data_IF_992777015196
#
_entry.id   IF_992777015196
#
_cell.length_a   1.000
_cell.length_b   1.000
_cell.length_c   1.000
_cell.angle_alpha   90.00
_cell.angle_beta   90.00
_cell.angle_gamma   90.00
#
_symmetry.space_group_name_H-M   'P 1'
#
loop_
_entity.id
_entity.type
_entity.pdbx_description
1 polymer ?
#
# COMPACT_ATOMS: atom_id res chain seq x y z
N UNK A 1 36.86 14.25 -38.99
CA UNK A 1 37.20 14.46 -37.64
C UNK A 1 37.31 13.69 -36.83
N UNK A 2 37.72 12.73 -36.29
CA UNK A 2 37.02 11.69 -35.69
C UNK A 2 36.77 12.34 -34.47
N UNK A 3 35.47 12.47 -33.36
CA UNK A 3 35.43 12.35 -32.13
C UNK A 3 36.50 11.51 -31.20
N UNK A 4 37.52 11.86 -30.34
CA UNK A 4 37.96 11.26 -29.70
C UNK A 4 37.54 10.21 -29.33
N UNK A 5 36.94 8.70 -28.46
CA UNK A 5 36.48 8.02 -27.56
C UNK A 5 36.34 8.40 -26.47
N UNK A 6 37.09 9.31 -25.82
CA UNK A 6 36.61 9.85 -24.84
C UNK A 6 35.91 11.32 -24.71
N UNK A 7 35.82 12.05 -26.11
CA UNK A 7 34.89 13.08 -26.43
C UNK A 7 33.47 12.88 -26.44
N UNK A 8 32.95 11.41 -26.50
CA UNK A 8 31.93 10.82 -27.07
C UNK A 8 31.41 10.41 -25.65
N UNK A 9 32.64 10.43 -24.57
CA UNK A 9 32.54 9.20 -23.50
C UNK A 9 32.41 10.26 -22.20
N UNK A 10 32.96 11.60 -22.25
CA UNK A 10 32.73 12.81 -21.42
C UNK A 10 31.94 12.49 -20.87
N UNK A 11 30.26 12.60 -21.17
CA UNK A 11 28.99 13.03 -20.51
C UNK A 11 28.33 11.64 -19.49
N UNK A 12 29.10 10.39 -20.14
CA UNK A 12 28.72 9.56 -19.44
C UNK A 12 29.86 9.00 -18.49
N UNK A 13 30.94 9.53 -18.27
CA UNK A 13 32.03 9.43 -17.61
C UNK A 13 32.13 10.36 -16.53
N UNK A 14 31.26 11.56 -16.31
CA UNK A 14 31.37 12.70 -15.59
C UNK A 14 31.20 12.06 -13.63
N UNK A 15 32.03 11.92 -13.00
CA UNK A 15 31.63 11.85 -11.72
C UNK A 15 30.05 11.95 -10.95
N UNK A 16 29.92 12.95 -11.33
CA UNK A 16 28.26 13.42 -11.31
C UNK A 16 27.11 12.35 -11.63
N UNK A 17 27.37 11.91 -12.78
CA UNK A 17 26.52 10.93 -13.46
C UNK A 17 27.00 9.22 -12.88
N UNK A 18 28.03 8.72 -13.16
CA UNK A 18 28.92 7.69 -12.52
C UNK A 18 28.57 7.75 -10.78
N UNK A 19 28.68 8.65 -9.85
CA UNK A 19 28.58 8.64 -8.26
C UNK A 19 27.47 9.07 -8.13
N UNK A 20 27.22 10.27 -8.36
CA UNK A 20 26.10 11.49 -7.64
C UNK A 20 24.78 10.98 -7.92
N UNK A 21 24.91 10.32 -9.48
CA UNK A 21 23.15 10.48 -9.53
C UNK A 21 22.62 8.83 -9.19
N UNK A 22 23.33 7.91 -9.19
CA UNK A 22 23.02 6.65 -8.50
C UNK A 22 23.09 6.32 -7.01
N UNK A 23 23.61 7.22 -6.37
CA UNK A 23 23.55 6.99 -5.07
C UNK A 23 22.87 8.43 -4.17
N UNK A 24 22.30 9.26 -5.04
CA UNK A 24 21.04 9.88 -4.71
C UNK A 24 19.53 8.88 -5.01
N UNK A 25 19.61 8.44 -5.89
CA UNK A 25 18.35 7.36 -5.72
C UNK A 25 18.61 6.51 -5.34
N UNK A 26 19.48 5.55 -5.03
CA UNK A 26 19.74 4.82 -3.89
C UNK A 26 18.95 5.32 -2.54
N UNK A 27 19.71 6.81 -1.87
CA UNK A 27 19.52 7.02 -0.91
C UNK A 27 17.82 7.07 -0.45
N UNK A 28 17.10 7.56 -1.90
CA UNK A 28 15.78 8.06 -1.83
C UNK A 28 14.76 6.49 -2.04
N UNK A 29 15.42 5.74 -2.77
CA UNK A 29 14.67 4.12 -2.98
C UNK A 29 14.82 3.48 -1.65
N UNK A 30 15.87 3.47 -0.49
CA UNK A 30 15.80 2.97 0.80
C UNK A 30 15.43 4.14 1.83
N UNK A 31 15.43 5.15 1.56
CA UNK A 31 14.56 5.72 2.44
C UNK A 31 12.88 5.57 1.94
N UNK A 32 12.39 5.67 1.14
CA UNK A 32 11.37 5.19 1.01
C UNK A 32 10.70 3.70 0.84
N UNK A 33 11.66 2.82 1.26
CA UNK A 33 11.44 1.69 1.24
C UNK A 33 11.24 1.76 2.95
N UNK A 34 11.94 1.97 3.53
CA UNK A 34 11.83 2.47 4.85
C UNK A 34 10.74 2.98 5.54
N UNK A 35 10.75 3.95 4.93
CA UNK A 35 9.20 4.18 5.13
C UNK A 35 7.61 3.13 5.39
N UNK A 36 7.70 2.37 3.74
CA UNK A 36 7.18 1.81 3.72
C UNK A 36 6.99 0.16 4.47
N UNK A 37 7.88 -0.10 4.80
CA UNK A 37 8.29 -1.41 6.13
C UNK A 37 7.56 -0.94 7.57
N UNK A 38 7.72 0.62 7.79
CA UNK A 38 7.02 1.08 8.55
C UNK A 38 5.42 1.18 8.48
N UNK A 39 5.19 1.31 7.27
CA UNK A 39 3.44 1.18 7.15
C UNK A 39 2.74 0.24 7.13
N UNK A 40 4.01 -1.10 6.46
CA UNK A 40 3.19 -2.58 6.01
C UNK A 40 3.32 -3.33 7.97
N UNK A 41 4.04 -2.66 8.47
CA UNK A 41 4.20 -3.17 9.89
C UNK A 41 2.75 -2.67 10.57
N UNK A 42 2.41 -1.42 10.42
CA UNK A 42 1.21 -1.04 11.14
C UNK A 42 0.23 -1.77 10.49
N UNK A 43 0.24 -1.95 8.65
CA UNK A 43 -1.33 -2.58 8.44
C UNK A 43 -1.20 -3.71 9.16
N UNK A 44 0.23 -4.76 9.04
CA UNK A 44 -0.33 -6.35 9.08
C UNK A 44 -1.20 -5.81 11.07
N UNK A 45 -0.37 -5.29 12.08
CA UNK A 45 -0.93 -4.70 13.31
C UNK A 45 -2.43 -4.80 13.12
N UNK A 46 -3.04 -3.88 12.40
CA UNK A 46 -4.58 -3.01 12.30
C UNK A 46 -5.03 -4.57 11.77
N UNK A 47 -4.55 -5.17 10.89
CA UNK A 47 -5.31 -6.48 9.92
C UNK A 47 -5.57 -7.43 11.19
N UNK A 48 -4.35 -7.91 11.85
CA UNK A 48 -4.72 -8.81 12.98
C UNK A 48 -5.39 -8.69 14.01
N UNK A 49 -5.59 -7.02 14.28
CA UNK A 49 -6.60 -6.89 15.72
C UNK A 49 -7.84 -7.01 15.28
N UNK A 50 -8.04 -6.45 13.95
CA UNK A 50 -9.46 -7.37 13.25
C UNK A 50 -9.82 -8.49 12.96
N UNK A 51 -10.17 -9.32 14.01
CA UNK A 51 -10.78 -10.57 13.71
C UNK A 51 -12.21 -10.76 12.93
N UNK A 52 -12.90 -9.41 12.92
CA UNK A 52 -14.50 -9.50 12.81
C UNK A 52 -14.52 -9.30 10.52
N UNK A 53 -13.25 -9.25 10.17
CA UNK A 53 -13.75 -8.48 8.95
C UNK A 53 -13.89 -9.44 7.63
N UNK A 54 -14.62 -9.92 6.75
CA UNK A 54 -14.67 -10.90 6.47
C UNK A 54 -14.26 -10.86 4.91
N UNK A 55 -13.58 -9.32 4.50
CA UNK A 55 -12.17 -9.89 3.37
C UNK A 55 -11.06 -9.28 4.23
N UNK A 56 -10.41 -9.63 5.41
CA UNK A 56 -9.41 -9.50 5.83
C UNK A 56 -8.09 -10.19 4.94
N UNK A 57 -8.58 -11.64 4.70
CA UNK A 57 -7.90 -12.40 3.99
C UNK A 57 -7.12 -11.82 2.77
N UNK A 58 -7.75 -11.31 1.93
CA UNK A 58 -7.74 -10.54 0.73
C UNK A 58 -6.71 -9.62 0.61
N UNK A 59 -6.74 -8.66 1.64
CA UNK A 59 -6.40 -7.56 1.49
C UNK A 59 -5.19 -8.09 2.67
N UNK A 60 -4.61 -8.78 3.43
CA UNK A 60 -3.40 -8.91 4.39
C UNK A 60 -3.21 -9.93 3.08
N UNK A 61 -3.38 -10.78 2.26
CA UNK A 61 -2.70 -11.57 1.14
C UNK A 61 -1.82 -10.12 0.58
N UNK A 62 -2.86 -9.32 -0.09
CA UNK A 62 -2.32 -8.38 -1.57
C UNK A 62 -1.45 -7.62 -0.66
N UNK A 63 -1.91 -7.30 0.73
CA UNK A 63 -0.19 -6.20 1.33
C UNK A 63 1.30 -7.45 1.57
N UNK A 64 0.80 -8.57 1.75
CA UNK A 64 2.28 -9.60 2.06
C UNK A 64 2.87 -9.24 0.66
N UNK A 65 1.42 -9.82 -0.26
CA UNK A 65 2.25 -10.23 -1.86
C UNK A 65 3.30 -8.77 -2.36
N UNK A 66 2.73 -7.74 -1.74
CA UNK A 66 3.08 -6.24 -2.31
C UNK A 66 4.15 -6.26 -2.08
N UNK A 67 4.20 -6.30 -0.75
CA UNK A 67 5.80 -5.84 0.35
C UNK A 67 6.78 -7.07 0.03
N UNK A 68 6.39 -8.12 -0.33
CA UNK A 68 7.00 -9.28 -0.64
C UNK A 68 7.99 -8.74 -2.35
N UNK A 69 6.76 -8.39 -3.06
CA UNK A 69 7.25 -7.68 -4.83
C UNK A 69 8.20 -6.62 -4.73
N UNK A 70 7.91 -6.02 -3.90
CA UNK A 70 8.83 -4.19 -3.65
C UNK A 70 9.98 -4.77 -3.32
N UNK A 71 10.38 -5.59 -2.09
CA UNK A 71 11.32 -5.51 -1.09
C UNK A 71 12.33 -6.79 -2.92
N UNK A 72 11.85 -7.38 -3.44
CA UNK A 72 12.40 -8.83 -4.33
C UNK A 72 12.78 -7.19 -5.32
N UNK A 73 12.15 -6.46 -5.90
CA UNK A 73 12.16 -5.24 -6.97
C UNK A 73 13.77 -4.37 -6.18
N UNK A 74 13.23 -3.80 -5.05
CA UNK A 74 14.56 -3.25 -4.77
C UNK A 74 15.93 -3.26 -4.67
N UNK A 75 15.85 -4.93 -3.89
CA UNK A 75 17.07 -5.50 -3.91
C UNK A 75 17.94 -5.40 -5.32
N UNK A 76 16.97 -6.30 -6.14
CA UNK A 76 17.87 -6.08 -8.11
C UNK A 76 17.74 -4.92 -8.56
N UNK A 77 16.78 -3.76 -7.96
CA UNK A 77 17.58 -2.48 -8.25
C UNK A 77 18.94 -1.99 -8.05
N UNK A 78 18.74 -1.95 -6.48
CA UNK A 78 20.37 -2.03 -5.43
C UNK A 78 21.30 -2.88 -6.47
N UNK A 79 21.61 -4.11 -6.37
CA UNK A 79 22.40 -4.85 -7.11
C UNK A 79 22.95 -4.17 -8.99
N UNK A 80 21.88 -3.53 -9.12
CA UNK A 80 22.11 -3.27 -10.78
C UNK A 80 22.82 -1.44 -10.66
N UNK A 81 22.19 -0.66 -9.94
CA UNK A 81 23.37 0.76 -9.39
C UNK A 81 24.54 0.25 -8.96
N UNK A 82 24.60 -0.40 -7.94
CA UNK A 82 25.51 -0.64 -7.57
C UNK A 82 26.77 -0.99 -8.65
N UNK A 83 26.35 -2.17 -9.67
CA UNK A 83 27.08 -2.95 -10.74
C UNK A 83 27.19 -1.78 -11.73
N UNK A 84 26.52 -1.20 -11.88
CA UNK A 84 26.76 0.37 -12.96
C UNK A 84 27.57 0.89 -12.33
N UNK A 85 27.50 1.59 -10.91
CA UNK A 85 28.87 2.35 -10.29
C UNK A 85 30.15 1.94 -10.10
N UNK A 86 30.32 1.00 -9.87
CA UNK A 86 31.63 0.13 -9.90
C UNK A 86 32.05 -0.13 -10.73
N UNK A 87 31.29 -0.73 -12.15
CA UNK A 87 31.82 -0.90 -13.17
C UNK A 87 32.43 0.20 -14.56
N UNK A 88 31.09 1.46 -14.05
CA UNK A 88 31.83 2.90 -14.57
C UNK A 88 32.97 3.63 -13.67
N UNK A 89 33.14 3.11 -12.71
CA UNK A 89 34.55 3.78 -11.91
C UNK A 89 35.60 3.24 -12.23
N UNK A 90 35.58 2.14 -11.87
CA UNK A 90 36.45 0.87 -12.42
C UNK A 90 37.07 1.49 -13.92
N UNK A 91 36.30 1.39 -14.95
CA UNK A 91 36.95 2.31 -16.03
C UNK A 91 37.20 3.46 -16.21
N UNK A 92 36.60 4.67 -15.52
CA UNK A 92 37.14 6.09 -15.37
C UNK A 92 38.56 6.25 -14.58
N UNK A 93 38.96 4.71 -13.61
CA UNK A 93 39.73 4.89 -12.60
C UNK A 93 41.19 4.16 -13.42
N UNK A 94 41.00 3.19 -13.68
CA UNK A 94 42.04 2.74 -14.91
C UNK A 94 42.43 2.57 -16.13
N UNK A 95 41.54 3.45 -17.08
CA UNK A 95 41.47 3.43 -17.91
C UNK A 95 41.17 2.57 -19.26
N UNK A 96 40.44 1.79 -18.31
CA UNK A 96 39.96 0.51 -19.02
C UNK A 96 38.80 0.14 -19.07
N UNK A 97 37.82 0.91 -20.77
CA UNK A 97 36.82 0.82 -20.90
C UNK A 97 36.55 -0.80 -21.25
N UNK A 98 36.68 -1.57 -21.54
CA UNK A 98 36.24 -2.95 -21.81
C UNK A 98 35.52 -3.29 -21.29
N UNK A 99 35.72 -3.71 -19.71
CA UNK A 99 34.26 -3.98 -18.51
C UNK A 99 33.64 -3.42 -19.00
N UNK A 100 33.36 -2.45 -18.41
CA UNK A 100 31.91 -1.55 -18.83
C UNK A 100 31.38 -1.64 -20.26
N UNK A 101 32.10 -1.57 -21.53
CA UNK A 101 31.12 -1.70 -22.40
C UNK A 101 30.54 -3.15 -22.85
N UNK A 102 31.34 -4.33 -22.24
CA UNK A 102 30.51 -5.43 -22.31
C UNK A 102 29.69 -5.05 -21.47
N UNK A 103 29.67 -4.35 -20.40
CA UNK A 103 28.27 -4.19 -19.35
C UNK A 103 26.97 -3.64 -20.29
N UNK A 104 27.71 -3.04 -21.13
CA UNK A 104 26.24 -1.78 -21.72
C UNK A 104 26.43 -2.54 -22.77
N UNK A 105 26.85 -3.53 -23.39
CA UNK A 105 26.56 -4.19 -24.70
C UNK A 105 25.78 -5.24 -24.86
N UNK A 106 25.86 -6.07 -23.78
CA UNK A 106 25.08 -7.54 -23.75
C UNK A 106 26.00 -8.39 -22.36
N UNK A 107 25.42 -7.74 -21.36
CA UNK A 107 25.40 -8.46 -19.76
C UNK A 107 24.76 -9.72 -19.68
N UNK A 108 24.96 -10.88 -19.70
CA UNK A 108 23.32 -11.93 -19.34
C UNK A 108 22.78 -11.70 -18.45
N UNK A 109 23.46 -11.26 -17.26
CA UNK A 109 23.28 -10.77 -15.59
C UNK A 109 22.72 -9.43 -15.63
N UNK A 110 22.74 -8.53 -16.30
CA UNK A 110 22.07 -6.97 -16.84
C UNK A 110 20.89 -7.49 -17.46
N UNK A 111 20.75 -8.50 -18.10
CA UNK A 111 19.30 -8.60 -18.53
C UNK A 111 18.43 -9.52 -17.56
N UNK A 112 18.96 -10.67 -17.28
CA UNK A 112 18.34 -11.06 -16.05
C UNK A 112 17.58 -10.47 -15.11
N UNK A 113 18.51 -9.24 -14.40
CA UNK A 113 18.02 -8.41 -13.34
C UNK A 113 16.91 -7.96 -14.00
N UNK A 114 16.90 -7.32 -14.89
CA UNK A 114 15.98 -6.21 -15.82
C UNK A 114 14.79 -7.09 -16.09
N UNK A 115 14.54 -8.60 -16.31
CA UNK A 115 13.76 -9.19 -16.53
C UNK A 115 13.18 -9.63 -14.88
N UNK A 116 13.90 -9.38 -14.50
CA UNK A 116 13.06 -9.94 -13.01
C UNK A 116 12.22 -8.42 -12.13
N UNK A 117 13.07 -7.48 -12.57
CA UNK A 117 12.48 -6.33 -11.66
C UNK A 117 11.56 -5.90 -12.96
N UNK A 118 11.38 -6.11 -14.36
CA UNK A 118 10.39 -5.75 -15.09
C UNK A 118 8.73 -6.55 -14.66
N UNK A 119 9.14 -7.81 -14.43
CA UNK A 119 7.98 -9.04 -14.09
C UNK A 119 7.67 -8.57 -12.59
N UNK A 120 8.43 -8.04 -11.25
CA UNK A 120 8.01 -8.34 -10.09
C UNK A 120 7.50 -7.02 -10.50
N UNK A 121 7.64 -5.22 -11.39
CA UNK A 121 6.62 -4.03 -11.29
C UNK A 121 5.75 -5.12 -12.00
N UNK A 122 5.19 -5.53 -12.62
CA UNK A 122 3.91 -5.80 -13.45
C UNK A 122 3.18 -6.65 -12.44
N UNK A 123 3.41 -7.27 -11.10
CA UNK A 123 2.91 -7.93 -10.71
C UNK A 123 2.63 -7.08 -9.71
N UNK A 124 3.07 -5.91 -9.15
CA UNK A 124 2.93 -5.28 -7.95
C UNK A 124 1.36 -4.29 -8.93
N UNK A 125 2.02 -3.91 -9.85
CA UNK A 125 0.86 -3.40 -10.57
C UNK A 125 -0.43 -4.07 -10.46
N UNK A 126 -0.59 -4.92 -11.04
CA UNK A 126 -1.78 -6.02 -11.18
C UNK A 126 -2.37 -6.30 -9.80
N UNK A 127 -1.54 -6.30 -8.74
CA UNK A 127 -1.98 -6.35 -7.06
C UNK A 127 -2.80 -5.49 -6.53
N UNK A 128 -2.09 -4.04 -6.95
CA UNK A 128 -2.43 -3.27 -6.72
C UNK A 128 -3.62 -2.55 -6.98
N UNK A 129 -3.80 -2.68 -8.92
CA UNK A 129 -5.30 -2.40 -9.37
C UNK A 129 -6.20 -3.52 -8.87
N UNK A 130 -5.82 -4.71 -8.63
CA UNK A 130 -6.88 -6.01 -8.18
C UNK A 130 -7.41 -5.14 -6.26
N UNK A 131 -6.63 -4.48 -5.90
CA UNK A 131 -6.90 -3.94 -4.52
C UNK A 131 -7.59 -2.78 -4.38
N UNK A 132 -7.44 -2.05 -5.78
CA UNK A 132 -7.94 -0.69 -5.72
C UNK A 132 -10.00 -0.81 -6.53
N UNK A 133 -9.66 -1.82 -7.42
CA UNK A 133 -10.79 -2.35 -8.27
C UNK A 133 -11.75 -3.04 -6.98
N UNK A 134 -11.56 -4.27 -6.13
CA UNK A 134 -12.17 -4.44 -5.32
C UNK A 134 -12.67 -3.64 -4.37
N UNK A 135 -12.03 -3.03 -3.78
CA UNK A 135 -12.57 -1.79 -3.31
C UNK A 135 -13.45 -0.70 -4.15
N UNK A 136 -13.46 -0.23 -5.31
CA UNK A 136 -14.26 0.50 -6.02
C UNK A 136 -15.90 -0.28 -6.15
N UNK A 137 -15.51 -1.88 -6.45
CA UNK A 137 -16.56 -3.03 -6.30
C UNK A 137 -17.23 -2.43 -5.25
N UNK A 138 -16.66 -2.80 -4.53
CA UNK A 138 -17.61 -2.91 -3.11
C UNK A 138 -18.32 -1.25 -2.75
N UNK A 139 -17.88 -0.42 -2.86
CA UNK A 139 -18.23 0.93 -2.82
C UNK A 139 -19.36 1.19 -3.65
N UNK A 140 -19.42 0.59 -4.89
CA UNK A 140 -20.61 1.01 -5.64
C UNK A 140 -21.92 -0.21 -5.57
N UNK A 141 -21.60 -0.91 -4.14
CA UNK A 141 -22.71 -1.72 -4.07
C UNK A 141 -22.67 -3.21 -5.19
N UNK A 142 -21.55 -3.33 -5.47
CA UNK A 142 -21.78 -5.07 -6.10
C UNK A 142 -22.33 -4.81 -7.20
N UNK A 143 -22.54 -3.42 -7.78
CA UNK A 143 -22.89 -3.32 -9.59
C UNK A 143 -22.14 -3.88 -10.65
N UNK A 144 -22.10 -4.78 -11.17
CA UNK A 144 -21.14 -5.59 -12.14
C UNK A 144 -20.55 -4.40 -13.55
N UNK A 145 -21.29 -3.20 -13.22
CA UNK A 145 -21.98 -1.96 -14.69
C UNK A 145 -20.35 -1.19 -14.74
N UNK A 146 -19.77 -1.44 -13.34
CA UNK A 146 -18.45 -0.09 -12.95
C UNK A 146 -17.60 -0.95 -13.26
N UNK A 147 -17.14 -2.33 -12.47
CA UNK A 147 -16.15 -3.23 -12.55
C UNK A 147 -15.94 -3.75 -13.52
N UNK A 148 -16.76 -4.38 -14.41
CA UNK A 148 -16.63 -4.75 -15.72
C UNK A 148 -15.27 -3.64 -16.29
N UNK A 149 -16.07 -2.63 -16.95
CA UNK A 149 -14.87 -1.58 -17.97
C UNK A 149 -13.53 -1.33 -17.32
N UNK A 150 -13.75 -1.22 -15.41
CA UNK A 150 -12.42 -1.21 -15.25
C UNK A 150 -11.43 -1.88 -15.40
N UNK A 151 -11.79 -3.31 -15.11
CA UNK A 151 -10.90 -4.82 -15.52
C UNK A 151 -10.39 -5.12 -16.81
N UNK A 152 -11.40 -4.45 -17.80
CA UNK A 152 -11.29 -4.35 -19.18
C UNK A 152 -9.76 -3.71 -19.42
N UNK A 153 -10.36 -2.56 -19.14
CA UNK A 153 -8.82 -1.28 -18.87
C UNK A 153 -7.56 -1.75 -18.69
N UNK A 154 -7.72 -2.54 -17.25
CA UNK A 154 -6.68 -2.78 -16.37
C UNK A 154 -6.23 -3.96 -17.28
N UNK A 155 -6.81 -5.02 -17.72
CA UNK A 155 -6.57 -5.91 -18.59
C UNK A 155 -5.62 -5.54 -19.93
N UNK A 156 -6.20 -4.37 -20.31
CA UNK A 156 -5.82 -4.47 -21.36
C UNK A 156 -4.41 -3.30 -21.46
N UNK A 157 -4.33 -2.50 -20.23
CA UNK A 157 -2.90 -2.02 -20.09
C UNK A 157 -1.73 -2.96 -19.55
N UNK A 158 -2.26 -4.00 -18.44
CA UNK A 158 -1.08 -4.70 -18.44
C UNK A 158 -0.39 -6.06 -19.04
N UNK A 159 -1.28 -6.34 -20.49
CA UNK A 159 -1.12 -7.01 -21.82
C UNK A 159 -0.11 -5.99 -22.62
N UNK A 160 -0.54 -4.53 -22.61
CA UNK A 160 0.50 -3.71 -22.88
C UNK A 160 1.82 -3.35 -22.12
N UNK A 161 1.52 -3.04 -21.29
CA UNK A 161 3.34 -3.45 -20.38
C UNK A 161 4.09 -4.52 -20.16
N UNK A 162 3.36 -6.61 -20.36
CA UNK A 162 3.82 -7.10 -20.47
C UNK A 162 4.67 -7.07 -22.32
N UNK A 163 3.54 -6.69 -22.90
CA UNK A 163 4.24 -6.35 -24.58
C UNK A 163 5.36 -6.09 -24.75
N UNK A 164 5.39 -4.51 -24.02
CA UNK A 164 6.55 -3.45 -24.02
C UNK A 164 7.80 -4.31 -23.11
N UNK A 165 7.92 -5.00 -21.98
CA UNK A 165 8.98 -5.68 -20.98
C UNK A 165 9.56 -6.06 -21.71
N UNK A 166 8.75 -7.40 -22.53
CA UNK A 166 9.29 -8.55 -23.75
C UNK A 166 9.90 -8.09 -24.80
N UNK A 167 9.82 -6.86 -25.11
CA UNK A 167 10.58 -5.98 -26.31
C UNK A 167 11.75 -5.44 -25.95
N UNK A 168 11.60 -4.68 -24.44
CA UNK A 168 13.10 -4.58 -23.72
C UNK A 168 13.79 -5.47 -23.21
N UNK A 169 13.70 -6.33 -22.92
CA UNK A 169 14.02 -7.60 -22.71
C UNK A 169 15.23 -8.28 -23.53
N UNK A 170 14.29 -8.59 -24.82
CA UNK A 170 15.45 -8.77 -25.99
C UNK A 170 16.13 -7.80 -26.34
N UNK A 171 15.98 -6.16 -26.67
CA UNK A 171 16.74 -5.49 -26.82
C UNK A 171 17.98 -5.67 -25.75
N UNK A 172 18.16 -6.04 -24.83
CA UNK A 172 18.96 -6.30 -23.68
C UNK A 172 20.01 -7.46 -24.13
N UNK A 173 19.71 -8.32 -24.92
CA UNK A 173 20.47 -9.43 -24.71
C UNK A 173 21.29 -9.09 -25.70
N UNK A 174 21.51 -8.11 -26.97
CA UNK A 174 22.56 -7.57 -27.64
C UNK A 174 21.94 -6.40 -28.16
N UNK A 175 22.62 -5.74 -27.69
CA UNK A 175 22.72 -4.12 -28.09
C UNK A 175 23.29 -3.80 -29.77
N UNK A 176 24.21 -4.13 -29.35
CA UNK A 176 25.01 -4.48 -30.95
C UNK A 176 24.40 -4.73 -32.32
N UNK A 177 23.51 -5.10 -32.43
CA UNK A 177 22.11 -5.49 -33.57
C UNK A 177 21.26 -3.81 -33.27
N UNK A 178 21.67 -3.44 -34.90
CA UNK A 178 20.65 -2.19 -35.22
C UNK A 178 19.08 -2.22 -35.27
N UNK A 179 18.86 -3.54 -35.15
CA UNK A 179 17.32 -3.88 -34.96
C UNK A 179 16.72 -4.39 -33.90
N UNK A 180 18.01 -4.50 -32.70
CA UNK A 180 17.64 -4.62 -31.37
C UNK A 180 17.59 -3.21 -31.11
N UNK A 181 18.59 -2.53 -31.33
CA UNK A 181 18.47 -0.97 -30.89
C UNK A 181 16.93 -0.16 -30.96
N UNK A 182 16.60 0.08 -32.55
CA UNK A 182 15.03 -0.16 -33.02
C UNK A 182 14.26 -0.45 -31.81
N UNK A 183 13.94 -1.36 -31.57
CA UNK A 183 13.19 -2.37 -31.38
C UNK A 183 13.24 -1.71 -29.62
N UNK A 184 14.19 -1.61 -28.61
CA UNK A 184 13.97 -0.79 -27.71
C UNK A 184 13.69 0.46 -27.38
N UNK A 185 13.74 1.06 -28.58
CA UNK A 185 13.61 3.05 -28.83
C UNK A 185 11.58 2.13 -29.05
N UNK A 186 11.30 1.32 -29.46
CA UNK A 186 10.00 1.28 -29.61
C UNK A 186 9.14 0.85 -28.31
N UNK A 187 10.68 -0.34 -28.03
CA UNK A 187 9.81 -0.70 -26.88
C UNK A 187 9.54 0.13 -25.52
N UNK A 188 10.73 1.24 -25.31
CA UNK A 188 10.56 2.52 -24.51
C UNK A 188 9.46 3.46 -24.67
N UNK A 189 8.94 3.43 -25.77
CA UNK A 189 7.99 4.33 -26.20
C UNK A 189 6.70 3.76 -25.64
N UNK A 190 6.34 2.27 -26.60
CA UNK A 190 5.16 2.02 -25.39
C UNK A 190 5.33 1.76 -24.29
N UNK A 191 6.37 1.66 -23.69
CA UNK A 191 6.24 1.61 -21.89
C UNK A 191 6.41 3.07 -21.17
N UNK A 192 6.21 4.42 -22.21
CA UNK A 192 6.20 5.60 -21.61
C UNK A 192 4.67 5.41 -21.67
N UNK A 193 4.23 5.50 -22.68
CA UNK A 193 2.77 5.42 -22.95
C UNK A 193 1.81 4.26 -21.82
N UNK A 194 2.54 3.16 -21.60
CA UNK A 194 1.69 2.60 -20.30
C UNK A 194 2.08 2.67 -18.75
N UNK A 195 3.00 4.11 -18.60
CA UNK A 195 2.84 3.88 -17.34
C UNK A 195 1.93 5.44 -16.81
N UNK A 196 2.17 6.13 -18.54
CA UNK A 196 1.10 7.31 -18.86
C UNK A 196 -0.24 6.91 -18.27
N UNK A 197 -1.07 5.69 -18.89
CA UNK A 197 -2.47 5.02 -19.00
C UNK A 197 -2.18 4.52 -17.30
N UNK A 198 -1.18 4.43 -17.00
CA UNK A 198 -1.13 3.63 -15.45
C UNK A 198 -1.62 4.62 -14.39
N UNK A 199 -0.88 5.89 -14.42
CA UNK A 199 -0.79 6.24 -13.85
C UNK A 199 -2.49 7.15 -13.87
N UNK A 200 -3.08 7.15 -15.01
CA UNK A 200 -4.02 7.79 -15.30
C UNK A 200 -5.43 7.01 -15.20
N UNK A 201 -5.20 5.51 -14.97
CA UNK A 201 -6.60 4.54 -14.44
C UNK A 201 -6.56 5.15 -12.96
N UNK A 202 -5.68 4.76 -12.13
CA UNK A 202 -4.98 4.65 -10.94
C UNK A 202 -5.58 6.13 -10.58
N UNK A 203 -5.43 7.06 -10.94
CA UNK A 203 -6.04 8.61 -10.44
C UNK A 203 -7.43 8.47 -10.99
N UNK A 204 -8.03 7.69 -12.09
CA UNK A 204 -9.45 7.84 -12.72
C UNK A 204 -10.27 7.13 -11.07
N UNK A 205 -9.77 5.79 -11.14
CA UNK A 205 -10.03 4.98 -9.99
C UNK A 205 -9.93 5.38 -8.84
N UNK A 206 -9.16 6.40 -8.19
CA UNK A 206 -9.37 6.96 -6.79
C UNK A 206 -10.23 8.05 -6.69
N UNK A 207 -10.23 8.93 -7.66
CA UNK A 207 -11.19 9.93 -7.92
C UNK A 207 -12.71 9.68 -7.89
N UNK A 208 -12.56 8.43 -8.54
CA UNK A 208 -14.10 7.77 -8.99
C UNK A 208 -14.68 7.15 -7.40
N UNK A 209 -13.84 6.75 -6.79
CA UNK A 209 -13.76 5.91 -5.30
C UNK A 209 -14.27 7.36 -4.50
N UNK A 210 -13.59 8.06 -4.39
CA UNK A 210 -13.93 9.68 -3.36
C UNK A 210 -14.89 9.93 -3.43
N UNK A 211 -15.23 10.53 -4.89
CA UNK A 211 -16.64 11.08 -5.62
C UNK A 211 -17.20 10.73 -5.39
N UNK A 212 -17.81 9.20 -5.23
CA UNK A 212 -19.13 7.89 -4.96
C UNK A 212 -19.07 8.11 -3.64
N UNK A 213 -17.88 8.26 -2.51
CA UNK A 213 -18.38 8.35 -1.32
C UNK A 213 -19.01 9.36 -0.70
N UNK A 214 -18.04 10.48 -1.47
CA UNK A 214 -18.83 11.67 -1.48
C UNK A 214 -19.87 12.10 -1.35
N UNK A 215 -20.46 11.63 -2.60
CA UNK A 215 -21.92 11.72 -3.18
C UNK A 215 -22.68 10.91 -1.58
N UNK A 216 -22.55 9.70 -1.73
CA UNK A 216 -23.17 9.27 -0.59
C UNK A 216 -23.46 9.56 0.52
N UNK A 217 -22.29 10.34 1.18
CA UNK A 217 -22.07 11.09 2.07
C UNK A 217 -23.23 12.23 2.11
N UNK A 218 -23.34 13.09 0.98
CA UNK A 218 -24.00 13.97 0.65
C UNK A 218 -25.26 13.77 0.79
N UNK A 219 -26.02 12.68 0.26
CA UNK A 219 -27.06 12.27 0.06
C UNK A 219 -27.94 11.87 1.48
N UNK A 220 -26.61 11.40 2.56
CA UNK A 220 -26.94 10.83 3.81
C UNK A 220 -27.00 12.09 4.82
N UNK A 221 -26.30 13.70 4.34
CA UNK A 221 -26.70 14.73 4.91
C UNK A 221 -28.13 14.93 5.75
N UNK A 222 -28.57 14.45 5.34
CA UNK A 222 -30.27 14.67 5.81
C UNK A 222 -30.60 14.05 7.08
N UNK A 223 -29.80 12.79 6.99
CA UNK A 223 -30.21 11.59 8.04
C UNK A 223 -29.44 11.37 9.15
N UNK A 224 -27.79 12.21 8.65
CA UNK A 224 -26.70 11.74 9.71
C UNK A 224 -26.19 13.00 10.78
N UNK A 225 -26.29 12.91 12.18
CA UNK A 225 -25.37 14.00 12.86
C UNK A 225 -24.35 14.09 12.27
N UNK A 226 -23.71 15.27 12.63
CA UNK A 226 -22.35 16.05 12.04
C UNK A 226 -21.49 15.73 12.16
N UNK A 227 -21.20 14.84 13.78
CA UNK A 227 -19.91 13.72 13.73
C UNK A 227 -19.86 12.95 12.70
N UNK A 228 -20.95 12.25 12.08
CA UNK A 228 -20.47 11.49 10.94
C UNK A 228 -20.08 11.72 10.16
N UNK A 229 -20.72 13.01 9.46
CA UNK A 229 -20.36 13.48 8.19
C UNK A 229 -18.59 13.87 8.22
N UNK A 230 -18.49 14.51 9.33
CA UNK A 230 -16.69 15.21 9.39
C UNK A 230 -15.82 13.65 9.06
N UNK A 231 -16.00 12.56 9.81
CA UNK A 231 -15.14 11.13 9.51
C UNK A 231 -15.16 10.92 7.88
N UNK A 232 -16.33 10.51 7.15
CA UNK A 232 -16.32 10.71 6.29
C UNK A 232 -16.09 11.61 5.31
N UNK A 233 -16.06 12.88 5.00
CA UNK A 233 -15.35 13.81 4.50
C UNK A 233 -13.86 13.97 5.11
N UNK A 234 -13.25 13.35 6.06
CA UNK A 234 -11.95 12.49 6.58
C UNK A 234 -11.67 11.52 5.40
N UNK A 235 -12.52 10.57 5.52
CA UNK A 235 -12.08 9.38 4.60
C UNK A 235 -11.68 9.62 3.33
N UNK A 236 -12.65 10.54 2.41
CA UNK A 236 -12.28 10.79 1.27
C UNK A 236 -11.21 11.65 1.33
N UNK A 237 -10.47 12.63 2.21
CA UNK A 237 -9.45 13.60 1.94
C UNK A 237 -8.31 12.28 1.73
N UNK A 238 -8.55 11.03 3.03
CA UNK A 238 -7.08 10.40 3.27
C UNK A 238 -7.27 9.30 2.16
N UNK A 239 -8.22 9.25 0.83
CA UNK A 239 -8.30 8.38 -0.25
C UNK A 239 -7.36 9.15 -1.23
N UNK A 240 -8.00 10.08 -1.30
CA UNK A 240 -7.49 11.43 -2.43
C UNK A 240 -6.04 11.51 -2.19
N UNK A 241 -5.41 12.07 -1.02
CA UNK A 241 -3.99 12.01 -0.64
C UNK A 241 -3.23 10.97 -0.55
N UNK A 242 -3.45 9.71 -0.34
CA UNK A 242 -2.70 8.45 -0.66
C UNK A 242 -3.17 7.68 -1.86
N UNK A 243 -4.17 8.06 -2.55
CA UNK A 243 -3.47 7.18 -4.10
C UNK A 243 -3.77 8.17 -4.97
N UNK A 244 -3.55 9.49 -4.67
CA UNK A 244 -2.61 10.45 -5.90
C UNK A 244 -0.92 10.63 -5.70
N UNK A 245 -0.56 9.73 -4.93
CA UNK A 245 0.99 9.50 -4.47
C UNK A 245 1.36 9.04 -5.78
N UNK A 246 1.22 7.94 -6.13
CA UNK A 246 1.52 7.01 -7.47
C UNK A 246 1.50 7.80 -8.50
N UNK A 247 0.14 7.86 -8.78
CA UNK A 247 0.03 9.29 -10.26
C UNK A 247 1.19 10.10 -10.04
N UNK A 248 1.38 11.05 -9.45
CA UNK A 248 2.19 11.94 -8.96
C UNK A 248 4.00 11.74 -9.49
N UNK A 249 3.96 10.91 -8.68
CA UNK A 249 5.56 10.47 -8.53
C UNK A 249 5.87 9.89 -9.82
N UNK A 250 4.85 9.21 -10.77
CA UNK A 250 4.77 8.79 -12.13
C UNK A 250 5.28 10.09 -13.44
N UNK A 251 4.31 11.29 -12.91
CA UNK A 251 4.28 11.96 -13.81
C UNK A 251 5.75 12.85 -13.21
N UNK A 252 6.06 13.00 -12.05
CA UNK A 252 7.37 13.45 -11.89
C UNK A 252 8.43 12.75 -12.70
N UNK A 253 8.71 11.63 -12.32
CA UNK A 253 9.81 10.58 -12.94
C UNK A 253 9.45 10.76 -14.60
N UNK A 254 8.49 10.69 -15.29
CA UNK A 254 8.27 10.98 -16.39
C UNK A 254 8.62 12.49 -17.33
N UNK A 255 8.62 13.16 -16.53
CA UNK A 255 8.84 14.63 -16.71
C UNK A 255 10.34 14.64 -16.74
N UNK A 256 10.95 14.32 -15.53
CA UNK A 256 12.80 14.43 -15.73
C UNK A 256 13.06 13.52 -16.50
N UNK A 257 13.10 12.35 -17.02
CA UNK A 257 13.53 11.28 -18.08
C UNK A 257 13.32 11.83 -19.40
N UNK A 258 12.39 12.51 -19.32
CA UNK A 258 11.66 13.28 -20.86
C UNK A 258 12.74 14.79 -21.10
N UNK A 259 13.00 15.41 -19.86
CA UNK A 259 13.75 16.74 -19.86
C UNK A 259 14.60 17.02 -19.81
N UNK A 260 15.98 15.48 -18.87
CA UNK A 260 17.33 15.55 -18.84
C UNK A 260 17.54 14.70 -19.93
N UNK A 261 17.04 13.29 -20.25
CA UNK A 261 17.77 12.14 -20.93
C UNK A 261 16.57 12.24 -22.43
N UNK A 262 15.98 13.56 -23.15
CA UNK A 262 15.90 12.82 -24.67
C UNK A 262 15.60 11.64 -25.19
N UNK A 263 16.92 11.53 -25.46
CA UNK A 263 17.36 10.37 -26.16
C UNK A 263 17.86 8.89 -25.53
N UNK A 264 17.50 8.89 -24.39
CA UNK A 264 17.15 7.66 -23.29
C UNK A 264 18.79 6.99 -23.33
N UNK A 265 19.71 8.10 -23.04
CA UNK A 265 21.27 7.08 -23.18
C UNK A 265 21.37 6.56 -22.20
N UNK A 266 20.79 7.15 -20.81
CA UNK A 266 21.27 6.27 -19.98
C UNK A 266 21.84 7.55 -18.42
N UNK A 267 21.53 8.89 -18.87
CA UNK A 267 22.44 10.23 -18.42
C UNK A 267 21.38 11.01 -17.12
N UNK A 268 19.97 10.03 -17.11
CA UNK A 268 19.35 10.83 -16.04
C UNK A 268 19.91 11.01 -14.77
N UNK A 269 19.85 12.25 -14.34
CA UNK A 269 20.71 12.28 -13.30
C UNK A 269 20.13 11.96 -11.73
N UNK A 270 18.17 11.73 -11.50
CA UNK A 270 18.11 11.35 -11.01
C UNK A 270 16.73 10.02 -11.71
N UNK A 271 16.94 8.73 -10.85
CA UNK A 271 15.62 7.65 -11.55
C UNK A 271 14.85 7.68 -10.47
N UNK A 272 13.48 8.32 -10.79
CA UNK A 272 12.13 7.81 -9.89
C UNK A 272 11.57 6.78 -10.19
N UNK A 273 11.75 5.66 -11.27
CA UNK A 273 11.19 4.35 -11.81
C UNK A 273 10.98 3.48 -10.38
N UNK A 274 12.43 3.01 -9.24
CA UNK A 274 11.98 2.70 -8.24
C UNK A 274 11.45 3.19 -6.97
N UNK A 275 11.30 4.81 -7.11
CA UNK A 275 10.20 5.19 -6.29
C UNK A 275 8.91 4.77 -6.72
N UNK A 276 8.00 5.28 -8.18
CA UNK A 276 7.25 4.65 -8.56
C UNK A 276 6.41 3.19 -8.17
N UNK A 277 7.40 2.43 -8.15
CA UNK A 277 7.67 0.71 -8.47
C UNK A 277 6.93 0.61 -6.77
N UNK A 278 7.10 1.35 -5.67
CA UNK A 278 7.05 1.24 -4.31
C UNK A 278 5.78 2.21 -3.77
N UNK A 279 5.73 3.54 -4.63
CA UNK A 279 4.62 4.20 -4.55
C UNK A 279 3.31 3.14 -4.90
N UNK A 280 3.28 2.86 -5.96
CA UNK A 280 2.10 1.62 -6.31
C UNK A 280 1.58 0.77 -5.17
N UNK A 281 2.42 -0.23 -4.38
CA UNK A 281 2.25 -0.57 -3.18
C UNK A 281 2.12 0.22 -2.12
N UNK A 282 2.81 1.09 -1.96
CA UNK A 282 2.35 2.20 -0.51
C UNK A 282 0.86 2.59 -0.38
N UNK A 283 0.66 3.06 -1.49
CA UNK A 283 -0.81 4.05 -1.83
C UNK A 283 -1.98 2.81 -1.58
N UNK A 284 -2.39 2.10 -1.90
CA UNK A 284 -3.01 0.86 -1.05
C UNK A 284 -3.26 0.53 0.30
N UNK A 285 -1.36 0.63 0.69
CA UNK A 285 -1.35 0.06 2.34
C UNK A 285 -1.86 0.94 2.96
N UNK A 286 -1.36 2.08 2.84
CA UNK A 286 -1.87 3.42 3.61
C UNK A 286 -3.10 3.87 3.57
N UNK A 287 -4.05 3.48 2.77
CA UNK A 287 -5.40 3.45 2.94
C UNK A 287 -5.89 2.19 3.99
N UNK A 288 -5.13 1.30 3.70
CA UNK A 288 -5.93 0.49 4.68
C UNK A 288 -5.24 0.92 6.36
N UNK A 289 -4.60 1.49 6.24
CA UNK A 289 -3.30 1.51 7.99
C UNK A 289 -4.76 2.80 8.06
N UNK A 290 -5.20 3.79 7.76
CA UNK A 290 -6.07 4.71 7.63
C UNK A 290 -7.40 4.22 8.16
N UNK A 291 -8.13 3.93 7.07
CA UNK A 291 -9.44 3.03 7.07
C UNK A 291 -9.78 2.40 8.74
N UNK A 292 -8.48 1.27 8.75
CA UNK A 292 -8.15 0.92 10.01
C UNK A 292 -8.36 1.98 11.17
N UNK A 293 -7.12 2.53 11.18
CA UNK A 293 -7.12 3.25 12.63
C UNK A 293 -8.67 4.30 12.66
N UNK A 294 -9.54 4.91 12.00
CA UNK A 294 -10.75 5.29 12.05
C UNK A 294 -11.43 4.74 12.37
N UNK A 295 -12.01 3.45 12.52
CA UNK A 295 -12.70 2.56 13.12
C UNK A 295 -12.35 2.16 14.36
N UNK A 296 -11.08 2.23 14.83
CA UNK A 296 -10.62 1.81 15.90
C UNK A 296 -10.80 3.19 17.07
N UNK A 297 -10.55 4.18 16.59
CA UNK A 297 -11.15 4.97 17.27
C UNK A 297 -12.36 5.62 17.30
N UNK A 298 -13.28 5.02 16.72
CA UNK A 298 -14.96 4.65 17.01
C UNK A 298 -14.85 3.67 17.47
N UNK A 299 -14.70 2.75 17.83
CA UNK A 299 -14.88 1.71 18.73
C UNK A 299 -14.68 2.03 20.79
N UNK A 300 -13.39 3.03 20.39
CA UNK A 300 -13.55 3.45 21.83
C UNK A 300 -14.21 4.50 21.93
N UNK A 301 -14.37 5.35 21.28
CA UNK A 301 -15.73 6.89 21.42
C UNK A 301 -16.87 6.28 21.52
N UNK A 302 -17.60 5.12 21.06
CA UNK A 302 -19.12 4.14 21.49
C UNK A 302 -18.36 3.71 22.77
N UNK A 303 -17.40 3.09 23.35
CA UNK A 303 -17.54 2.36 24.59
C UNK A 303 -17.72 3.26 25.66
N UNK A 304 -16.89 4.37 26.06
CA UNK A 304 -16.37 5.40 26.75
C UNK A 304 -17.57 6.40 26.96
N UNK A 305 -18.81 6.21 26.47
CA UNK A 305 -20.42 6.97 26.47
C UNK A 305 -20.98 5.94 27.58
N UNK A 306 -21.14 4.39 27.38
CA UNK A 306 -21.86 3.70 28.06
C UNK A 306 -20.78 3.15 29.06
N UNK A 307 -19.41 3.63 29.59
CA UNK A 307 -19.28 3.35 30.96
C UNK A 307 -19.07 4.31 32.13
N UNK A 308 -19.77 5.98 30.78
CA UNK A 308 -20.22 7.19 32.01
C UNK A 308 -22.10 6.85 32.11
N UNK A 309 -22.60 6.29 31.45
CA UNK A 309 -23.93 5.58 31.76
C UNK A 309 -24.12 4.76 33.44
N UNK A 310 -23.06 3.83 33.15
CA UNK A 310 -23.30 2.55 34.02
C UNK A 310 -22.78 3.35 35.86
N UNK A 311 -21.66 4.42 35.37
CA UNK A 311 -21.84 5.23 37.07
C UNK A 311 -22.60 6.39 37.30
N UNK A 312 -23.73 6.39 36.41
CA UNK A 312 -24.50 7.42 36.88
C UNK A 312 -25.93 6.95 37.54
N UNK A 313 -26.55 5.15 37.14
CA UNK A 313 -27.11 4.61 37.89
C UNK A 313 -27.06 3.64 38.92
N UNK A 314 -25.83 4.05 39.87
CA UNK A 314 -25.11 3.34 40.89
C UNK A 314 -25.12 4.36 42.07
N UNK A 315 -25.36 5.78 42.14
CA UNK A 315 -26.00 6.31 42.43
C UNK A 315 -27.21 7.47 42.30
N UNK A 316 -28.23 5.99 41.72
CA UNK A 316 -29.47 6.52 42.24
C UNK A 316 -30.54 6.02 43.00
N UNK A 317 -29.67 5.06 43.73
CA UNK A 317 -30.16 4.07 44.73
C UNK A 317 -30.26 4.16 46.06
N UNK A 318 -29.34 5.64 46.52
CA UNK A 318 -29.00 5.87 48.09
C UNK A 318 -28.99 7.50 48.48
N UNK A 319 -29.93 8.18 47.94
CA UNK A 319 -30.23 9.40 48.92
C UNK A 319 -31.63 9.65 48.82
N UNK A 320 -32.41 9.90 50.20
CA UNK A 320 -33.32 10.67 50.16
C UNK A 320 -35.08 10.19 50.41
N UNK A 321 -35.34 9.42 51.80
CA UNK A 321 -36.39 9.80 52.22
C UNK A 321 -36.12 9.41 53.59
N UNK A 322 -35.98 10.43 54.49
CA UNK A 322 -36.97 10.84 55.40
C UNK A 322 -36.33 11.27 56.62
N UNK A 323 -36.77 12.08 57.46
CA UNK A 323 -36.62 12.19 58.62
C UNK A 323 -37.55 12.30 59.47
N UNK A 324 -37.78 11.25 60.58
CA UNK A 324 -38.66 10.99 61.41
C UNK A 324 -38.36 10.06 62.30
N UNK A 325 -38.49 10.63 63.82
CA UNK A 325 -38.80 9.91 65.17
C UNK A 325 -38.05 8.73 65.58
N UNK A 326 -37.48 8.85 66.58
CA UNK A 326 -37.77 8.16 67.86
C UNK A 326 -38.30 8.29 68.59
N UNK A 327 -39.54 7.13 69.08
CA UNK A 327 -39.97 6.43 70.04
C UNK A 327 -39.62 5.10 70.75
N UNK A 328 -39.42 5.08 71.85
CA UNK A 328 -39.23 3.74 72.44
C UNK A 328 -40.56 3.36 73.18
N UNK A 329 -41.36 2.49 72.79
CA UNK A 329 -42.61 1.65 74.15
C UNK A 329 -42.25 0.07 73.55
N UNK A 330 -42.01 -0.39 74.83
CA UNK A 330 -42.62 -1.33 75.85
C UNK A 330 -43.54 -2.32 75.46
N UNK A 331 -42.68 -4.09 75.17
CA UNK A 331 -43.90 -5.15 75.36
C UNK A 331 -44.77 -5.78 75.18
N UNK A 332 -44.48 -6.79 74.87
CA UNK A 332 -45.52 -7.97 75.04
C UNK A 332 -44.43 -9.05 74.54
N UNK A 333 -44.62 -10.21 75.43
CA UNK A 333 -44.15 -11.85 75.19
C UNK A 333 -45.51 -12.48 75.20
N UNK A 334 -45.74 -13.87 75.28
CA UNK A 334 -45.61 -14.93 74.18
C UNK A 334 -46.36 -16.07 73.58
N UNK A 335 -46.83 -16.53 72.71
CA UNK A 335 -47.47 -17.81 72.62
C UNK A 335 -46.54 -18.50 71.33
N UNK A 336 -46.02 -19.54 71.11
CA UNK A 336 -46.24 -21.12 71.55
C UNK A 336 -47.24 -21.70 70.66
N UNK A 337 -46.29 -22.90 69.90
CA UNK A 337 -47.24 -23.80 68.95
C UNK A 337 -46.50 -24.16 67.80
N UNK A 338 -45.72 -25.41 67.88
CA UNK A 338 -45.97 -26.73 67.20
C UNK A 338 -46.04 -26.97 65.67
N UNK A 339 -45.22 -27.82 64.79
CA UNK A 339 -45.03 -29.31 65.67
C UNK A 339 -44.53 -29.57 63.96
N UNK A 340 -42.85 -30.24 64.03
CA UNK A 340 -42.83 -31.33 63.85
C UNK A 340 -43.34 -31.65 61.86
N UNK A 341 -42.34 -31.86 61.04
CA UNK A 341 -41.70 -33.46 60.87
C UNK A 341 -41.13 -33.13 59.57
N UNK A 342 -39.38 -33.72 59.76
CA UNK A 342 -39.24 -35.04 58.87
C UNK A 342 -39.12 -34.67 57.26
N UNK A 343 -37.89 -34.92 56.42
CA UNK A 343 -36.69 -35.73 56.59
C UNK A 343 -36.58 -35.70 55.48
N UNK A 344 -34.83 -35.59 55.50
CA UNK A 344 -33.48 -36.11 54.48
C UNK A 344 -34.61 -37.21 53.31
N UNK A 345 -33.84 -37.07 52.23
CA UNK A 345 -32.40 -37.72 51.90
C UNK A 345 -31.81 -37.43 50.93
N UNK A 346 -30.75 -36.78 51.46
CA UNK A 346 -29.21 -37.15 50.64
C UNK A 346 -28.62 -38.19 50.06
N UNK A 347 -28.37 -38.71 49.05
CA UNK A 347 -27.31 -39.54 48.13
C UNK A 347 -27.02 -39.51 46.94
N UNK A 348 -26.11 -38.84 46.66
CA UNK A 348 -24.83 -39.19 46.45
C UNK A 348 -24.90 -40.53 45.90
N UNK A 349 -24.29 -40.34 44.69
CA UNK A 349 -23.10 -41.63 44.53
C UNK A 349 -23.20 -41.53 42.81
N UNK A 350 -21.63 -41.41 41.99
CA UNK A 350 -21.00 -41.46 41.33
C UNK A 350 -20.63 -43.01 40.41
N UNK A 351 -19.69 -43.06 39.44
CA UNK A 351 -18.77 -44.25 38.82
C UNK A 351 -19.52 -44.37 37.54
N UNK A 352 -18.92 -44.15 36.47
CA UNK A 352 -17.25 -44.23 35.86
C UNK A 352 -17.50 -45.61 35.09
N UNK A 353 -17.06 -45.64 33.60
CA UNK A 353 -16.84 -47.06 32.78
C UNK A 353 -18.37 -47.48 32.57
N UNK A 354 -18.29 -47.27 31.10
CA UNK A 354 -17.64 -48.01 29.74
C UNK A 354 -17.42 -47.27 28.27
#
# INVERSE_FOLDING_TARGET
MAETLEEVLEPFISVETLITAPMITLALMFFTYGLYVLIFGACIRILYHRKSSPNRGFYLGGSTVLFVLATITTGFWTLTYIRQSVLGYSAVKTQDYIPFLLYVQGDKLKTATYVVVSVTSILINITADAMLIHRCYKIWGCQKWVALPLIFVVFVQNAVGLASAIMIAISYTDRTIASNYELLLKGNAINDGYYVASGAVNGLITLMTAGRIWWITRQARRLLGRGVQEKYVSIVVIILESGMIYPVLLIIGLIITHTTDPTKQGLVPVDFFPLVSLAAGIAPTIIIVRAGLGKAVESVNQVVPSVHFIGMDEQRGTQKSGISEIRFAQRSLPSAGESDTLLLESLDTGRSHT
#
